data_IF_443187846984
#
_entry.id   IF_443187846984
#
_cell.length_a   1.000
_cell.length_b   1.000
_cell.length_c   1.000
_cell.angle_alpha   90.00
_cell.angle_beta   90.00
_cell.angle_gamma   90.00
#
_symmetry.space_group_name_H-M   'P 1'
#
loop_
_entity.id
_entity.type
_entity.pdbx_description
1 polymer ?
#
# COMPACT_ATOMS: atom_id res chain seq x y z
N UNK A 1 -14.29 -16.87 14.03
CA UNK A 1 -14.43 -15.86 12.48
C UNK A 1 -13.73 -15.26 11.80
N UNK A 2 -12.82 -15.91 10.57
CA UNK A 2 -12.05 -15.29 9.87
C UNK A 2 -12.60 -14.26 9.13
N UNK A 3 -11.99 -13.15 9.16
CA UNK A 3 -12.97 -12.04 7.85
C UNK A 3 -12.13 -12.37 6.40
N UNK A 4 -13.02 -12.09 5.58
CA UNK A 4 -12.53 -11.92 4.01
C UNK A 4 -10.84 -11.09 4.01
N UNK A 5 -10.26 -11.19 2.98
CA UNK A 5 -9.02 -10.60 2.56
C UNK A 5 -9.50 -9.16 2.60
N UNK A 6 -10.87 -8.98 1.93
CA UNK A 6 -11.49 -7.60 1.24
C UNK A 6 -11.95 -6.86 3.11
N UNK A 7 -12.13 -8.01 3.66
CA UNK A 7 -12.63 -7.48 4.96
C UNK A 7 -11.40 -6.71 5.83
N UNK A 8 -10.56 -7.66 5.81
CA UNK A 8 -9.21 -7.43 6.82
C UNK A 8 -8.81 -5.67 6.21
N UNK A 9 -8.29 -5.83 4.69
CA UNK A 9 -8.26 -4.17 4.51
C UNK A 9 -8.92 -3.11 4.87
N UNK A 10 -10.55 -3.47 4.46
CA UNK A 10 -11.35 -2.49 4.91
C UNK A 10 -11.30 -1.83 6.21
N UNK A 11 -10.93 -2.84 7.35
CA UNK A 11 -10.28 -2.95 8.83
C UNK A 11 -9.53 -2.22 9.14
N UNK A 12 -8.31 -2.43 8.54
CA UNK A 12 -7.37 -1.68 8.23
C UNK A 12 -7.17 -0.42 7.68
N UNK A 13 -8.07 0.05 7.08
CA UNK A 13 -8.08 1.66 6.43
C UNK A 13 -8.91 2.20 7.02
N UNK A 14 -10.17 1.51 7.77
CA UNK A 14 -10.91 2.64 8.83
C UNK A 14 -9.74 2.80 10.48
N UNK A 15 -8.87 1.26 11.01
CA UNK A 15 -7.88 1.89 11.44
C UNK A 15 -7.19 2.79 11.31
N UNK A 16 -6.32 3.29 10.27
CA UNK A 16 -5.79 3.89 9.60
C UNK A 16 -6.06 5.16 9.79
N UNK A 17 -7.50 5.70 9.21
CA UNK A 17 -8.10 6.85 8.74
C UNK A 17 -8.30 7.45 10.17
N UNK A 18 -8.52 6.68 11.31
CA UNK A 18 -9.48 7.09 12.72
C UNK A 18 -8.12 7.17 13.36
N UNK A 19 -6.75 6.63 12.99
CA UNK A 19 -5.58 6.59 13.85
C UNK A 19 -5.40 8.30 14.43
N UNK A 20 -5.59 9.18 13.09
CA UNK A 20 -4.94 10.52 13.69
C UNK A 20 -3.88 10.91 12.78
N UNK A 21 -3.12 9.63 12.50
CA UNK A 21 -1.30 9.85 11.60
C UNK A 21 -1.88 10.45 10.53
N UNK A 22 -0.52 11.22 10.07
CA UNK A 22 -0.44 11.42 9.14
C UNK A 22 0.43 10.97 7.43
N UNK A 23 0.66 9.72 8.34
CA UNK A 23 1.41 8.71 7.54
C UNK A 23 1.21 7.09 7.85
N UNK A 24 1.09 6.51 7.31
CA UNK A 24 0.58 5.54 6.69
C UNK A 24 1.80 4.67 5.78
N UNK A 25 2.45 3.81 6.50
CA UNK A 25 3.32 2.98 5.58
C UNK A 25 2.47 1.42 5.60
N UNK A 26 2.67 1.08 4.60
CA UNK A 26 2.31 -0.75 3.88
C UNK A 26 3.59 -1.66 3.82
N UNK A 27 3.78 -2.40 3.80
CA UNK A 27 4.71 -3.27 3.45
C UNK A 27 4.05 -4.74 2.88
N UNK A 28 4.15 -4.73 1.58
CA UNK A 28 3.80 -5.80 0.59
C UNK A 28 2.58 -5.87 0.61
N UNK A 29 1.41 -4.74 0.52
CA UNK A 29 -0.06 -5.01 0.65
C UNK A 29 -0.66 -5.55 -0.32
N UNK A 30 -0.29 -5.82 -1.30
CA UNK A 30 -0.65 -7.33 -2.32
C UNK A 30 0.24 -8.48 -2.24
N UNK A 31 0.31 -8.88 -1.65
CA UNK A 31 1.22 -10.49 -1.34
C UNK A 31 0.15 -11.71 -1.43
N UNK A 32 0.15 -12.21 -2.41
CA UNK A 32 -1.05 -12.99 -2.16
C UNK A 32 -2.11 -12.83 -2.51
N UNK A 33 -2.64 -11.60 -3.23
CA UNK A 33 -3.62 -11.48 -3.59
C UNK A 33 -3.89 -12.02 -5.17
N UNK A 34 -4.99 -12.04 -5.86
CA UNK A 34 -5.39 -12.19 -7.17
C UNK A 34 -5.12 -10.59 -7.79
N UNK A 35 -5.80 -10.26 -8.51
CA UNK A 35 -5.48 -8.99 -9.47
C UNK A 35 -7.03 -8.01 -9.32
N UNK A 36 -8.18 -8.80 -9.00
CA UNK A 36 -9.38 -8.06 -8.69
C UNK A 36 -9.00 -7.83 -6.81
N UNK A 37 -8.24 -8.51 -6.05
CA UNK A 37 -8.47 -7.78 -4.66
C UNK A 37 -6.99 -6.83 -4.79
N UNK A 38 -5.62 -7.01 -5.77
CA UNK A 38 -5.11 -5.79 -5.97
C UNK A 38 -5.83 -4.64 -6.50
N UNK A 39 -6.84 -4.47 -7.47
CA UNK A 39 -7.49 -3.38 -7.81
C UNK A 39 -8.03 -3.01 -6.34
N UNK A 40 -8.75 -3.41 -5.70
CA UNK A 40 -9.10 -3.12 -4.03
C UNK A 40 -8.35 -2.46 -3.46
N UNK A 41 -7.17 -3.13 -3.63
CA UNK A 41 -5.82 -2.29 -2.68
C UNK A 41 -5.58 -1.27 -3.30
N UNK A 42 -5.52 -0.99 -4.74
CA UNK A 42 -5.41 0.55 -5.47
C UNK A 42 -6.39 1.35 -4.65
N UNK A 43 -7.50 0.85 -4.93
CA UNK A 43 -9.11 1.86 -4.30
C UNK A 43 -8.41 2.27 -3.29
N UNK A 44 -8.27 1.24 -2.41
CA UNK A 44 -8.11 1.74 -0.93
C UNK A 44 -6.97 2.48 -0.81
N UNK A 45 -5.27 3.11 -1.12
CA UNK A 45 -4.47 3.67 -1.35
C UNK A 45 -5.70 5.21 -1.90
N UNK A 46 -5.92 4.89 -2.62
CA UNK A 46 -6.64 6.23 -3.52
C UNK A 46 -7.67 7.05 -2.10
N UNK A 47 -8.28 6.20 -1.75
CA UNK A 47 -8.88 7.11 -0.53
C UNK A 47 -8.18 7.69 0.33
N UNK A 48 -7.16 6.61 1.18
CA UNK A 48 -6.33 7.62 2.30
C UNK A 48 -5.76 8.61 1.59
N UNK A 49 -4.99 8.64 0.52
CA UNK A 49 -4.87 9.99 -0.72
C UNK A 49 -5.25 10.93 -0.36
N UNK A 50 -7.08 10.75 -0.55
CA UNK A 50 -8.15 11.81 -0.90
C UNK A 50 -8.61 12.60 0.96
N UNK A 51 -8.08 11.42 2.14
CA UNK A 51 -8.52 11.68 2.97
C UNK A 51 -7.44 12.42 3.92
N UNK A 52 -6.22 13.24 2.55
CA UNK A 52 -4.92 13.66 2.88
C UNK A 52 -3.96 12.67 3.83
N UNK A 53 -4.08 11.80 3.48
CA UNK A 53 -2.59 11.11 4.05
C UNK A 53 -1.25 10.65 3.66
N UNK A 54 -0.57 10.98 3.42
CA UNK A 54 0.83 10.59 3.20
C UNK A 54 0.99 8.92 3.27
N UNK A 55 1.07 7.93 2.01
CA UNK A 55 1.14 6.46 2.14
C UNK A 55 1.87 6.41 1.52
N UNK A 56 3.31 5.41 2.56
CA UNK A 56 4.61 5.12 1.79
C UNK A 56 4.16 3.01 1.67
N UNK A 57 4.62 2.75 0.11
CA UNK A 57 4.16 1.54 -0.21
C UNK A 57 5.18 0.97 -0.67
N UNK A 58 5.47 -0.36 0.54
CA UNK A 58 7.05 -0.93 0.36
C UNK A 58 6.47 -2.19 -0.70
N UNK A 59 6.96 -2.21 -1.99
CA UNK A 59 6.79 -3.55 -2.26
C UNK A 59 6.98 -3.91 -3.61
N UNK A 60 7.69 -5.33 -4.40
CA UNK A 60 8.04 -5.56 -5.45
C UNK A 60 7.15 -6.00 -6.75
N UNK A 61 5.86 -5.49 -6.49
CA UNK A 61 4.93 -5.39 -7.88
C UNK A 61 4.97 -3.76 -8.65
N UNK A 62 5.62 -4.23 -9.56
CA UNK A 62 5.64 -2.98 -10.64
C UNK A 62 4.23 -2.46 -11.14
N UNK A 63 3.39 -3.40 -11.18
CA UNK A 63 1.95 -3.02 -11.34
C UNK A 63 1.23 -1.80 -10.36
N UNK A 64 1.34 -2.26 -9.53
CA UNK A 64 0.46 -1.65 -8.11
C UNK A 64 1.52 -0.27 -8.10
N UNK A 65 2.53 0.00 -7.96
CA UNK A 65 3.44 1.01 -8.27
C UNK A 65 3.07 1.66 -9.09
N UNK A 66 3.12 1.42 -10.99
CA UNK A 66 2.59 2.07 -11.99
C UNK A 66 1.68 3.01 -11.78
N UNK A 67 0.41 2.11 -11.46
CA UNK A 67 -1.14 2.44 -11.20
C UNK A 67 -1.39 3.70 -10.55
N UNK A 68 -0.82 2.91 -8.83
CA UNK A 68 -1.43 3.37 -7.78
C UNK A 68 -0.63 4.78 -7.26
N UNK A 69 0.70 4.84 -7.30
CA UNK A 69 1.77 5.29 -6.57
C UNK A 69 2.09 6.82 -7.23
N UNK A 70 2.37 8.05 -6.74
CA UNK A 70 2.37 9.20 -7.15
C UNK A 70 4.07 9.23 -7.46
N UNK A 71 4.23 9.18 -6.84
CA UNK A 71 5.61 9.10 -6.99
C UNK A 71 6.57 7.47 -7.03
N UNK A 72 7.37 7.18 -7.48
CA UNK A 72 8.43 5.60 -6.92
C UNK A 72 9.76 5.96 -6.81
N UNK A 73 10.19 5.06 -6.14
CA UNK A 73 11.42 5.34 -5.97
C UNK A 73 11.84 3.58 -5.96
N UNK A 74 12.90 3.79 -7.00
CA UNK A 74 13.36 1.99 -6.75
C UNK A 74 14.81 2.31 -6.20
N UNK A 75 14.96 0.53 -4.98
CA UNK A 75 15.79 0.53 -3.99
C UNK A 75 16.60 0.00 -4.72
N UNK A 76 17.94 0.05 -5.19
CA UNK A 76 19.17 -0.53 -6.13
C UNK A 76 20.39 -0.26 -4.66
N UNK A 77 20.41 -1.83 -4.01
CA UNK A 77 21.25 -2.58 -3.59
C UNK A 77 22.69 -2.74 -3.98
N UNK A 78 22.65 -2.33 -5.25
CA UNK A 78 23.88 -2.31 -5.73
C UNK A 78 25.33 -1.29 -5.42
N UNK A 79 24.87 0.08 -4.77
CA UNK A 79 25.39 1.52 -4.88
C UNK A 79 26.00 1.06 -3.31
N UNK A 80 25.61 0.65 -2.38
CA UNK A 80 25.62 0.83 -1.26
C UNK A 80 26.75 -0.59 -0.77
N UNK A 81 27.38 -1.30 -1.51
CA UNK A 81 28.74 -2.33 -1.75
C UNK A 81 30.26 -1.40 -1.92
N UNK A 82 29.88 -0.65 -2.84
CA UNK A 82 31.01 -0.06 -3.17
C UNK A 82 32.18 0.56 -2.62
N UNK A 83 32.00 0.96 -0.93
CA UNK A 83 32.41 1.84 0.06
C UNK A 83 33.67 1.05 0.67
#
# INVERSE_FOLDING_TARGET
MSLSGGQKQRVVVAAAMLSGKDLIVLDEPTSGLDHAHMQQVGQLLQQLKQAGKIVLVITHDEELAADWCDRVIQWNDKEERGR
#
